data_IF_724479724539
#
_entry.id   IF_724479724539
#
_cell.length_a   1.000
_cell.length_b   1.000
_cell.length_c   1.000
_cell.angle_alpha   90.00
_cell.angle_beta   90.00
_cell.angle_gamma   90.00
#
_symmetry.space_group_name_H-M   'P 1'
#
loop_
_entity.id
_entity.type
_entity.pdbx_description
1 polymer ?
#
# COMPACT_ATOMS: atom_id res chain seq x y z
N UNK A 1 -14.01 -10.31 -0.76
CA UNK A 1 -13.06 -8.83 -1.05
C UNK A 1 -12.77 -8.91 -3.10
N UNK A 2 -12.66 -10.03 -3.87
CA UNK A 2 -12.59 -10.55 -5.31
C UNK A 2 -13.51 -9.79 -5.84
N UNK A 3 -15.39 -9.84 -5.19
CA UNK A 3 -16.35 -9.06 -5.41
C UNK A 3 -16.18 -7.89 -5.57
N UNK A 4 -15.53 -6.85 -4.16
CA UNK A 4 -15.21 -5.02 -3.73
C UNK A 4 -14.43 -4.75 -4.98
N UNK A 5 -13.19 -5.37 -5.41
CA UNK A 5 -11.83 -5.41 -6.61
C UNK A 5 -13.15 -5.23 -8.07
N UNK A 6 -13.56 -6.11 -7.97
CA UNK A 6 -14.00 -6.82 -9.57
C UNK A 6 -15.43 -5.34 -9.60
N UNK A 7 -15.76 -4.91 -8.87
CA UNK A 7 -17.01 -3.89 -8.72
C UNK A 7 -16.55 -2.67 -8.88
N UNK A 8 -15.58 -2.24 -8.23
CA UNK A 8 -14.38 -1.43 -8.50
C UNK A 8 -13.64 -0.80 -9.72
N UNK A 9 -13.42 -2.14 -10.19
CA UNK A 9 -13.02 -1.91 -11.40
C UNK A 9 -13.89 -1.89 -12.86
N UNK A 10 -15.20 -2.58 -12.68
CA UNK A 10 -16.31 -2.26 -13.20
C UNK A 10 -17.11 -0.65 -13.40
N UNK A 11 -16.78 -0.31 -12.01
CA UNK A 11 -17.30 1.18 -11.93
C UNK A 11 -16.09 1.91 -12.62
N UNK A 12 -14.62 1.78 -12.61
CA UNK A 12 -14.15 2.81 -13.49
C UNK A 12 -14.33 2.69 -14.62
N UNK A 13 -14.30 1.34 -15.36
CA UNK A 13 -14.86 1.01 -16.95
C UNK A 13 -16.14 1.76 -17.23
N UNK A 14 -16.78 1.52 -16.28
CA UNK A 14 -18.40 2.26 -16.41
C UNK A 14 -17.68 4.01 -16.39
N UNK A 15 -17.04 4.57 -15.68
CA UNK A 15 -16.70 6.02 -16.02
C UNK A 15 -16.07 6.63 -17.08
N UNK A 16 -15.76 5.43 -18.00
CA UNK A 16 -14.92 5.17 -19.39
C UNK A 16 -13.19 5.42 -19.26
N UNK A 17 -12.78 5.26 -18.02
CA UNK A 17 -11.49 4.91 -17.40
C UNK A 17 -10.95 3.48 -17.74
N UNK A 18 -10.05 3.16 -18.86
CA UNK A 18 -9.49 2.04 -18.85
C UNK A 18 -8.03 1.86 -17.85
N UNK A 19 -8.76 0.87 -16.54
CA UNK A 19 -7.88 1.03 -15.50
C UNK A 19 -6.06 0.86 -15.65
N UNK A 20 -5.97 0.06 -16.71
CA UNK A 20 -4.75 -0.66 -16.63
C UNK A 20 -4.31 0.09 -18.23
N UNK A 21 -4.55 1.53 -18.11
CA UNK A 21 -4.34 2.49 -19.63
C UNK A 21 -4.48 4.06 -18.94
N UNK A 22 -3.50 3.81 -17.87
CA UNK A 22 -3.15 5.50 -17.23
C UNK A 22 -2.16 6.04 -18.08
N UNK A 23 -2.48 7.31 -19.36
CA UNK A 23 -1.90 7.85 -19.84
C UNK A 23 -0.34 8.40 -19.11
N UNK A 24 0.63 8.43 -19.26
CA UNK A 24 1.86 8.93 -18.63
C UNK A 24 1.89 9.91 -18.53
N UNK A 25 0.68 11.37 -18.51
CA UNK A 25 0.51 12.46 -18.24
C UNK A 25 0.18 13.04 -17.07
N UNK A 26 1.20 13.10 -16.39
CA UNK A 26 1.09 13.73 -14.62
C UNK A 26 2.34 13.81 -14.27
N UNK A 27 2.59 15.39 -14.61
CA UNK A 27 3.89 15.72 -14.04
C UNK A 27 4.73 15.49 -12.50
N UNK A 28 4.87 14.47 -11.81
CA UNK A 28 5.43 14.31 -10.98
C UNK A 28 6.29 13.79 -11.14
N UNK A 29 7.33 14.53 -10.41
CA UNK A 29 8.34 13.94 -10.28
C UNK A 29 9.32 12.86 -9.37
N UNK A 30 8.52 11.68 -10.18
CA UNK A 30 8.85 10.38 -8.91
C UNK A 30 8.32 9.20 -9.93
N UNK A 31 8.31 7.87 -9.48
CA UNK A 31 8.25 6.60 -10.13
C UNK A 31 7.16 6.57 -10.73
N UNK A 32 7.04 5.76 -12.23
CA UNK A 32 5.75 5.97 -12.99
C UNK A 32 4.82 5.03 -12.43
N UNK A 33 5.22 4.07 -11.30
CA UNK A 33 4.29 3.17 -10.41
C UNK A 33 4.28 3.49 -8.87
N UNK A 34 3.17 3.19 -8.20
CA UNK A 34 2.75 3.42 -7.33
C UNK A 34 3.81 2.62 -6.37
N UNK A 35 4.53 3.33 -5.44
CA UNK A 35 5.55 2.56 -4.37
C UNK A 35 5.09 3.26 -2.96
N UNK A 36 5.74 1.65 -1.98
CA UNK A 36 5.67 2.48 -0.67
C UNK A 36 6.42 3.60 -0.22
N UNK A 37 6.38 4.47 0.60
CA UNK A 37 7.10 6.06 1.07
C UNK A 37 8.04 5.14 1.76
N UNK A 38 7.59 4.21 2.56
CA UNK A 38 9.34 3.85 3.77
C UNK A 38 10.07 2.67 2.82
N UNK A 39 9.93 1.99 2.36
CA UNK A 39 10.59 0.90 1.72
C UNK A 39 11.22 1.14 0.51
N UNK A 40 9.98 1.95 -0.36
CA UNK A 40 10.42 2.73 -1.47
C UNK A 40 10.16 1.72 -2.59
N UNK A 41 9.59 0.15 -2.09
CA UNK A 41 9.42 -0.96 -3.14
C UNK A 41 7.94 -0.45 -3.92
N UNK A 42 7.87 -0.86 -5.54
CA UNK A 42 7.08 -0.65 -5.96
C UNK A 42 6.01 -1.53 -5.81
N UNK A 43 4.34 -0.94 -5.66
CA UNK A 43 3.55 -1.96 -6.16
C UNK A 43 3.27 -3.40 -6.64
N UNK A 44 2.61 -4.30 -7.24
CA UNK A 44 2.73 -5.62 -8.56
C UNK A 44 1.22 -5.79 -8.22
N UNK A 45 0.79 -6.13 -9.37
CA UNK A 45 -0.01 -6.50 -9.82
C UNK A 45 -1.59 -5.84 -9.57
N UNK A 46 -2.83 -6.41 -9.22
CA UNK A 46 -3.73 -5.82 -8.88
C UNK A 46 -3.94 -4.27 -8.09
N UNK A 47 -3.18 -4.34 -6.98
CA UNK A 47 -3.06 -3.27 -6.10
C UNK A 47 -2.19 -2.17 -6.91
N UNK A 48 -1.28 -1.79 -7.87
CA UNK A 48 -1.03 -1.03 -9.12
C UNK A 48 -2.55 0.02 -9.73
N UNK A 49 -3.70 -1.03 -10.13
CA UNK A 49 -4.72 -0.61 -10.73
C UNK A 49 -5.59 0.16 -9.83
N UNK A 50 -5.38 -0.82 -8.94
CA UNK A 50 -6.44 -0.17 -7.28
C UNK A 50 -5.74 1.46 -6.58
N UNK A 51 -4.58 1.45 -6.88
CA UNK A 51 -3.88 2.81 -6.52
C UNK A 51 -3.86 3.70 -7.59
N UNK A 52 -3.93 3.56 -8.87
CA UNK A 52 -3.91 3.93 -9.95
C UNK A 52 -5.61 5.06 -10.02
N UNK A 53 -6.21 4.14 -9.44
CA UNK A 53 -8.00 4.37 -9.48
C UNK A 53 -8.41 5.76 -8.38
N UNK A 54 -7.31 6.28 -7.77
CA UNK A 54 -7.55 6.50 -6.75
C UNK A 54 -7.40 8.19 -6.70
N UNK A 55 -7.92 9.42 -5.94
CA UNK A 55 -8.04 10.64 -6.74
C UNK A 55 -6.50 11.19 -6.22
N UNK A 56 -5.59 10.63 -5.53
CA UNK A 56 -4.18 11.18 -5.44
C UNK A 56 -3.14 11.23 -6.26
N UNK A 57 -2.43 12.53 -6.39
CA UNK A 57 -1.50 12.55 -7.48
C UNK A 57 -0.41 12.13 -7.12
N UNK A 58 0.18 11.70 -6.02
CA UNK A 58 1.20 11.00 -5.29
C UNK A 58 1.88 9.74 -5.79
N UNK A 59 2.15 9.12 -6.03
CA UNK A 59 2.93 8.17 -6.67
C UNK A 59 3.37 7.44 -5.27
N UNK A 60 3.29 8.05 -3.96
CA UNK A 60 4.18 7.58 -2.91
C UNK A 60 3.14 6.81 -1.82
N UNK A 61 2.50 6.35 -1.22
CA UNK A 61 1.80 4.96 -0.34
C UNK A 61 2.09 4.93 0.98
N UNK A 62 1.75 5.32 2.32
CA UNK A 62 1.23 4.94 3.26
C UNK A 62 0.21 3.99 4.18
N UNK A 63 0.94 3.11 5.12
CA UNK A 63 -0.56 2.11 5.74
C UNK A 63 -0.52 3.34 6.88
N UNK A 64 -1.41 4.02 7.91
CA UNK A 64 -1.99 4.32 9.22
C UNK A 64 -0.77 4.76 9.83
N UNK A 65 -0.64 4.01 9.93
CA UNK A 65 0.45 3.22 11.24
C UNK A 65 2.07 3.81 10.95
N UNK A 66 2.42 3.18 9.12
CA UNK A 66 3.87 3.70 8.91
C UNK A 66 3.78 5.13 9.13
N UNK A 67 2.40 5.80 8.41
CA UNK A 67 2.44 7.52 8.62
C UNK A 67 3.00 7.93 9.94
N UNK A 68 2.35 7.53 11.30
CA UNK A 68 2.29 7.45 12.33
C UNK A 68 3.53 7.35 13.27
N UNK A 69 4.43 6.31 12.94
CA UNK A 69 5.83 5.89 13.30
C UNK A 69 7.38 6.64 12.56
N UNK A 70 6.53 7.18 11.28
CA UNK A 70 7.15 8.05 10.57
C UNK A 70 7.19 9.88 11.41
N UNK A 71 6.30 9.98 12.12
CA UNK A 71 5.85 11.41 12.95
C UNK A 71 4.79 12.02 12.11
N UNK A 72 4.77 11.53 10.73
CA UNK A 72 3.59 12.21 9.78
C UNK A 72 2.03 11.76 10.56
N UNK A 73 1.44 12.53 10.79
CA UNK A 73 0.03 12.43 10.41
C UNK A 73 -1.16 12.53 9.37
N UNK A 74 -2.09 12.14 9.24
CA UNK A 74 -3.68 11.39 8.26
C UNK A 74 -4.24 13.24 8.40
N UNK A 75 -3.78 13.57 7.94
CA UNK A 75 -5.27 15.04 8.04
C UNK A 75 -6.78 14.67 8.40
N UNK A 76 -7.10 14.56 9.40
CA UNK A 76 -8.88 14.81 9.15
C UNK A 76 -9.91 14.38 7.89
N UNK A 77 -10.29 13.49 7.71
CA UNK A 77 -11.53 13.33 6.71
C UNK A 77 -10.74 12.44 5.25
N UNK A 78 -9.29 12.58 5.34
CA UNK A 78 -8.70 11.33 4.19
C UNK A 78 -9.26 10.15 4.62
N UNK A 79 -9.32 9.11 3.04
CA UNK A 79 -9.76 8.20 2.99
C UNK A 79 -8.62 7.16 2.44
N UNK A 80 -8.37 6.11 3.02
CA UNK A 80 -7.46 5.28 2.56
C UNK A 80 -8.09 4.65 1.70
N UNK A 81 -7.40 4.11 1.01
CA UNK A 81 -7.77 3.18 -0.65
C UNK A 81 -7.06 1.76 -0.08
N UNK A 82 -7.98 0.68 -0.01
CA UNK A 82 -7.62 -0.62 0.38
C UNK A 82 -6.93 -1.69 -0.53
N UNK A 83 -6.38 -1.92 -0.21
CA UNK A 83 -5.02 -3.11 -0.87
C UNK A 83 -5.53 -4.30 -0.71
N UNK A 84 -4.96 -5.37 -1.41
CA UNK A 84 -4.70 -6.39 -0.97
C UNK A 84 -3.21 -7.58 -1.03
N UNK A 85 -3.50 -7.74 -0.06
CA UNK A 85 -2.07 -8.36 0.14
C UNK A 85 -1.99 -9.88 1.14
N UNK A 86 -1.69 -10.65 0.49
CA UNK A 86 -1.26 -11.87 0.75
C UNK A 86 -0.17 -12.70 1.79
N UNK A 87 -0.56 -13.13 2.81
CA UNK A 87 0.58 -13.79 3.82
C UNK A 87 0.18 -15.19 3.93
N UNK A 88 0.57 -16.37 3.37
CA UNK A 88 0.41 -18.13 4.42
C UNK A 88 0.90 -17.25 5.72
N UNK A 89 -0.06 -17.74 6.13
CA UNK A 89 -0.12 -17.45 8.10
C UNK A 89 -0.01 -19.17 8.68
N UNK A 90 1.28 -19.11 9.20
CA UNK A 90 1.61 -20.57 9.91
C UNK A 90 0.20 -20.57 10.96
N UNK A 91 -0.33 -21.42 10.98
CA UNK A 91 -1.13 -21.54 12.12
C UNK A 91 -0.65 -22.72 13.25
N UNK A 92 -0.29 -22.30 14.35
CA UNK A 92 0.49 -22.68 15.49
C UNK A 92 -0.69 -24.03 16.44
N UNK A 93 -0.38 -24.87 16.64
CA UNK A 93 -1.19 -25.53 16.72
C UNK A 93 -2.15 -25.86 18.08
N UNK A 94 -2.70 -24.68 18.60
CA UNK A 94 -3.70 -24.60 19.78
C UNK A 94 -5.64 -23.94 18.96
N UNK A 95 -5.96 -24.74 17.99
CA UNK A 95 -7.17 -24.44 17.50
C UNK A 95 -7.64 -25.03 16.42
N UNK A 96 -8.32 -25.80 16.42
CA UNK A 96 -9.18 -26.91 15.57
C UNK A 96 -9.01 -26.80 13.99
N UNK A 97 -8.57 -28.05 14.10
CA UNK A 97 -8.44 -28.80 12.54
C UNK A 97 -9.79 -28.64 11.89
N UNK A 98 -10.56 -28.09 11.40
CA UNK A 98 -11.45 -28.71 10.61
C UNK A 98 -10.74 -28.65 8.88
N UNK A 99 -10.93 -30.07 8.69
CA UNK A 99 -10.55 -30.90 7.24
C UNK A 99 -9.47 -30.18 6.48
N UNK A 100 -7.80 -30.14 7.10
CA UNK A 100 -6.76 -30.41 6.69
C UNK A 100 -5.85 -30.08 5.91
N UNK A 101 -6.20 -28.60 5.67
CA UNK A 101 -6.48 -27.42 4.55
C UNK A 101 -5.77 -26.60 5.50
N UNK A 102 -4.60 -26.16 4.88
CA UNK A 102 -3.97 -24.72 5.81
C UNK A 102 -3.76 -24.11 4.20
N UNK A 103 -5.47 -23.34 4.56
CA UNK A 103 -5.43 -22.49 3.54
C UNK A 103 -5.13 -20.78 3.77
N UNK A 104 -4.08 -20.05 2.75
CA UNK A 104 -3.50 -19.08 2.87
C UNK A 104 -4.57 -17.69 3.08
N UNK A 105 -4.17 -16.85 4.13
CA UNK A 105 -4.67 -15.84 4.55
C UNK A 105 -4.71 -14.52 3.19
N UNK A 106 -6.09 -14.21 3.18
CA UNK A 106 -5.63 -12.75 2.46
C UNK A 106 -5.90 -12.04 3.65
N UNK A 107 -4.84 -11.07 3.60
CA UNK A 107 -4.64 -9.75 4.42
C UNK A 107 -5.33 -8.20 3.55
N UNK A 108 -6.60 -7.83 4.23
CA UNK A 108 -6.61 -6.63 3.56
C UNK A 108 -5.70 -5.51 3.82
N UNK A 109 -4.78 -4.77 3.89
CA UNK A 109 -4.74 -3.40 4.23
C UNK A 109 -5.03 -2.15 3.56
N UNK A 110 -5.47 -0.98 4.11
CA UNK A 110 -5.71 -0.30 3.64
C UNK A 110 -4.58 0.75 3.78
N UNK A 111 -3.80 1.57 2.59
CA UNK A 111 -3.12 2.39 1.94
C UNK A 111 -3.90 3.99 2.49
N UNK A 112 -3.05 4.62 2.84
CA UNK A 112 -3.37 6.17 2.74
C UNK A 112 -2.33 7.13 1.37
N UNK A 113 -2.74 7.56 0.76
CA UNK A 113 -2.13 8.32 -0.43
C UNK A 113 -0.62 9.33 0.09
N UNK A 114 0.24 9.44 0.20
CA UNK A 114 1.13 10.18 0.66
C UNK A 114 1.44 11.41 -0.05
N UNK A 115 0.01 11.87 0.27
CA UNK A 115 -0.08 13.46 -0.28
C UNK A 115 -1.13 14.42 1.07
N UNK A 116 -0.79 15.38 1.66
CA UNK A 116 0.52 15.89 2.04
C UNK A 116 0.11 15.62 3.64
N UNK A 117 0.64 14.17 3.96
CA UNK A 117 1.15 14.24 5.68
C UNK A 117 2.06 15.43 5.91
N UNK A 118 1.54 16.17 7.10
CA UNK A 118 1.81 17.36 7.78
C UNK A 118 3.17 16.62 8.22
N UNK A 119 4.68 16.52 8.35
CA UNK A 119 5.63 16.55 9.27
C UNK A 119 6.43 15.15 8.82
N UNK A 120 6.03 14.53 7.30
CA UNK A 120 6.30 13.46 7.27
C UNK A 120 8.71 14.06 6.56
N UNK A 121 9.18 13.31 7.73
CA UNK A 121 10.89 13.38 6.89
C UNK A 121 11.05 13.46 5.93
N UNK A 122 11.98 13.58 4.97
CA UNK A 122 12.20 13.86 3.95
C UNK A 122 12.57 12.17 3.47
N UNK A 123 12.11 11.83 2.26
CA UNK A 123 12.54 10.20 1.89
C UNK A 123 13.98 9.66 2.45
N UNK A 124 14.74 10.33 2.27
CA UNK A 124 16.31 10.29 2.10
C UNK A 124 16.93 9.55 3.81
N UNK A 125 15.74 10.53 4.32
CA UNK A 125 16.32 10.47 6.05
C UNK A 125 15.69 9.34 6.50
N UNK A 126 14.21 8.88 5.89
CA UNK A 126 13.31 7.76 6.49
C UNK A 126 14.29 6.01 6.11
N UNK A 127 14.98 6.67 4.51
CA UNK A 127 15.65 5.41 4.18
C UNK A 127 16.93 5.42 5.04
N UNK A 128 18.01 6.22 5.41
CA UNK A 128 19.16 6.24 6.31
C UNK A 128 18.47 5.77 7.83
N UNK A 129 16.80 5.69 8.30
CA UNK A 129 17.11 5.27 9.63
C UNK A 129 16.41 3.61 9.03
N UNK A 130 16.23 3.05 8.28
CA UNK A 130 15.77 1.88 7.82
C UNK A 130 17.12 0.89 7.61
N UNK A 131 18.57 1.63 7.00
CA UNK A 131 19.24 1.19 7.11
C UNK A 131 20.12 1.04 8.34
N UNK A 132 20.10 2.23 9.63
CA UNK A 132 20.58 1.95 11.02
C UNK A 132 19.89 0.85 11.31
N UNK A 133 18.72 1.06 11.63
CA UNK A 133 17.76 -0.01 11.77
C UNK A 133 18.27 -1.52 12.03
N UNK A 134 18.76 -1.98 10.41
CA UNK A 134 19.01 -3.18 9.59
C UNK A 134 20.08 -3.38 9.93
N UNK A 135 21.14 -2.51 10.03
CA UNK A 135 22.82 -2.59 10.79
C UNK A 135 22.55 -2.63 12.29
N UNK A 136 21.85 -2.52 12.84
CA UNK A 136 21.31 -2.31 14.44
C UNK A 136 20.71 -4.34 15.07
N UNK A 137 20.43 -4.66 14.01
CA UNK A 137 19.86 -6.11 13.76
C UNK A 137 20.82 -7.20 13.07
N UNK A 138 21.78 -6.77 12.70
CA UNK A 138 22.89 -7.70 12.19
C UNK A 138 23.95 -7.43 13.32
N UNK A 139 24.04 -6.75 14.07
CA UNK A 139 25.22 -6.35 15.22
C UNK A 139 24.90 -7.36 16.40
N UNK A 140 23.41 -7.57 17.03
CA UNK A 140 22.83 -8.23 18.12
C UNK A 140 22.87 -9.34 17.61
#
# INVERSE_FOLDING_TARGET
MYETVTARILASLKAGVVPWSKPWRGNSKGTAFPSNYRTGAPYRGINVLLLWGSPYASNYWLTFKQAQELGGTVRKGEKGTPIVFWKKLAVSALGVIVNGRCEGGVMVNTLVGAVPLAGLPPREEVAMQILNQAKLSLTA
#
